data_IF_048378684097
#
_entry.id   IF_048378684097
#
_cell.length_a   1.000
_cell.length_b   1.000
_cell.length_c   1.000
_cell.angle_alpha   90.00
_cell.angle_beta   90.00
_cell.angle_gamma   90.00
#
_symmetry.space_group_name_H-M   'P 1'
#
loop_
_entity.id
_entity.type
_entity.pdbx_description
1 polymer ?
#
# COMPACT_ATOMS: atom_id res chain seq x y z
N UNK A 1 27.07 29.63 6.51
CA UNK A 1 26.48 30.20 7.47
C UNK A 1 24.66 30.19 6.98
N UNK A 2 24.63 30.80 5.59
CA UNK A 2 23.28 30.91 4.93
C UNK A 2 22.33 29.74 4.77
N UNK A 3 23.24 28.57 4.62
CA UNK A 3 22.44 27.31 3.64
C UNK A 3 21.79 26.57 5.28
N UNK A 4 22.00 26.59 6.40
CA UNK A 4 22.04 25.46 7.31
C UNK A 4 20.71 26.35 7.72
N UNK A 5 20.49 27.49 8.29
CA UNK A 5 19.43 27.75 8.14
C UNK A 5 18.10 27.90 6.82
N UNK A 6 18.23 27.74 5.95
CA UNK A 6 17.45 27.84 5.15
C UNK A 6 16.79 26.24 5.20
N UNK A 7 18.03 25.11 4.98
CA UNK A 7 17.94 23.79 5.40
C UNK A 7 16.82 23.81 6.15
N UNK A 8 16.65 24.39 7.44
CA UNK A 8 15.83 24.61 9.30
C UNK A 8 14.26 24.89 8.26
N UNK A 9 14.56 26.21 7.76
CA UNK A 9 13.09 26.82 7.64
C UNK A 9 12.54 26.37 6.22
N UNK A 10 12.80 25.75 4.98
CA UNK A 10 12.34 25.25 4.16
C UNK A 10 12.14 23.52 4.16
N UNK A 11 13.01 22.57 4.68
CA UNK A 11 12.86 21.43 4.88
C UNK A 11 14.42 21.39 3.56
N UNK A 12 15.34 20.48 3.85
CA UNK A 12 16.23 19.80 3.10
C UNK A 12 15.60 18.99 2.14
N UNK A 13 14.64 19.13 0.95
CA UNK A 13 13.96 17.92 0.04
C UNK A 13 15.88 17.15 -0.59
N UNK A 14 16.12 16.32 -0.01
CA UNK A 14 17.07 15.39 -0.22
C UNK A 14 17.44 15.36 -1.97
N UNK A 15 15.86 14.83 -2.31
CA UNK A 15 16.10 14.05 -3.67
C UNK A 15 15.16 15.62 -4.09
N UNK A 16 14.91 15.54 -5.43
CA UNK A 16 13.55 16.02 -6.16
C UNK A 16 13.10 14.54 -7.07
N UNK A 17 11.73 14.52 -7.12
CA UNK A 17 10.99 13.37 -7.85
C UNK A 17 11.73 12.16 -8.29
N UNK A 18 11.31 11.37 -8.03
CA UNK A 18 12.25 9.85 -8.09
C UNK A 18 11.14 9.41 -9.69
N UNK A 19 12.10 9.64 -10.70
CA UNK A 19 11.36 9.08 -12.01
C UNK A 19 12.22 7.95 -12.44
N UNK A 20 11.93 6.64 -12.36
CA UNK A 20 12.61 5.90 -13.15
C UNK A 20 11.94 5.82 -14.83
N UNK A 21 12.91 5.74 -15.82
CA UNK A 21 12.33 5.44 -17.25
C UNK A 21 12.83 4.12 -16.93
N UNK A 22 12.65 2.94 -16.59
CA UNK A 22 13.26 1.72 -16.75
C UNK A 22 12.14 0.75 -17.86
N UNK A 23 12.29 0.61 -18.81
CA UNK A 23 12.04 -0.11 -20.00
C UNK A 23 12.93 -1.71 -19.31
N UNK A 24 11.35 -2.59 -19.35
CA UNK A 24 11.52 -3.51 -18.62
C UNK A 24 11.70 -4.88 -19.66
N UNK A 25 12.77 -5.84 -20.12
CA UNK A 25 12.65 -6.54 -21.02
C UNK A 25 12.03 -7.89 -20.39
N UNK A 26 10.57 -8.35 -21.22
CA UNK A 26 10.16 -9.92 -22.12
C UNK A 26 8.40 -9.83 -22.07
N UNK A 27 8.10 -10.00 -23.39
CA UNK A 27 7.00 -10.34 -24.11
C UNK A 27 7.18 -11.67 -23.68
N UNK A 28 5.29 -11.90 -22.88
CA UNK A 28 4.74 -13.04 -23.05
C UNK A 28 3.83 -13.29 -23.37
N UNK A 29 3.26 -14.05 -24.30
CA UNK A 29 1.50 -14.55 -24.60
C UNK A 29 0.35 -14.03 -24.92
N UNK A 30 0.54 -13.86 -25.82
CA UNK A 30 -1.09 -13.35 -26.28
C UNK A 30 -1.88 -14.62 -26.65
N UNK A 31 -3.10 -13.88 -26.36
CA UNK A 31 -4.24 -15.19 -26.35
C UNK A 31 -4.51 -15.45 -28.27
N UNK A 32 -5.09 -16.45 -28.53
CA UNK A 32 -4.96 -17.18 -29.59
C UNK A 32 -5.79 -15.90 -30.47
N UNK A 33 -6.82 -14.94 -30.44
CA UNK A 33 -7.20 -13.89 -31.00
C UNK A 33 -6.98 -12.25 -30.53
N UNK A 34 -5.97 -12.30 -29.75
CA UNK A 34 -4.95 -10.74 -29.62
C UNK A 34 -5.78 -10.34 -28.55
N UNK A 35 -7.03 -11.19 -27.54
CA UNK A 35 -7.51 -10.87 -25.95
C UNK A 35 -6.11 -10.63 -25.33
N UNK A 36 -5.83 -9.72 -24.29
CA UNK A 36 -5.01 -10.22 -23.09
C UNK A 36 -5.87 -11.15 -21.97
N UNK A 37 -5.07 -12.47 -21.72
CA UNK A 37 -5.61 -13.21 -20.58
C UNK A 37 -4.93 -12.63 -19.55
N UNK A 38 -5.44 -11.75 -18.22
CA UNK A 38 -5.34 -11.37 -17.33
C UNK A 38 -5.06 -12.04 -16.23
N UNK A 39 -4.59 -12.14 -15.08
CA UNK A 39 -4.42 -13.43 -14.64
C UNK A 39 -4.65 -13.08 -13.21
N UNK A 40 -5.13 -11.96 -13.28
CA UNK A 40 -5.98 -11.66 -11.73
C UNK A 40 -7.54 -10.71 -12.15
N UNK A 41 -7.68 -11.31 -13.68
CA UNK A 41 -9.08 -10.44 -14.14
C UNK A 41 -9.22 -8.74 -14.31
N UNK A 42 -8.06 -7.72 -13.54
CA UNK A 42 -8.04 -6.81 -13.39
C UNK A 42 -8.49 -6.23 -14.54
N UNK A 43 -8.64 -6.31 -15.96
CA UNK A 43 -8.92 -5.84 -17.03
C UNK A 43 -10.21 -6.71 -17.38
N UNK A 44 -11.28 -5.85 -17.65
CA UNK A 44 -12.50 -6.34 -18.59
C UNK A 44 -13.08 -5.73 -19.31
N UNK A 45 -12.78 -5.55 -20.67
CA UNK A 45 -12.84 -4.66 -21.68
C UNK A 45 -12.03 -3.80 -21.51
N UNK A 46 -12.61 -2.54 -21.62
CA UNK A 46 -11.47 -1.39 -21.46
C UNK A 46 -11.70 -0.95 -19.95
N UNK A 47 -12.33 -1.54 -18.55
CA UNK A 47 -12.40 -1.29 -17.29
C UNK A 47 -11.16 -1.52 -16.78
N UNK A 48 -10.43 -1.19 -15.86
CA UNK A 48 -9.44 -1.41 -15.38
C UNK A 48 -9.92 -1.73 -13.43
N UNK A 49 -9.33 -2.58 -13.34
CA UNK A 49 -9.19 -2.29 -11.57
C UNK A 49 -8.24 -2.18 -11.00
N UNK A 50 -7.97 -1.08 -10.22
CA UNK A 50 -6.51 -0.97 -9.49
C UNK A 50 -6.15 -1.86 -8.19
N UNK A 51 -7.47 -2.14 -7.63
CA UNK A 51 -7.47 -3.31 -6.95
C UNK A 51 -6.64 -4.73 -7.33
N UNK A 52 -7.08 -5.17 -7.92
CA UNK A 52 -6.64 -6.72 -8.40
C UNK A 52 -5.18 -6.44 -9.92
N UNK A 53 -5.09 -5.19 -10.12
CA UNK A 53 -3.56 -4.95 -11.07
C UNK A 53 -2.80 -5.49 -9.82
N UNK A 54 -1.51 -6.35 -11.04
CA UNK A 54 -0.17 -6.88 -10.53
C UNK A 54 0.66 -5.81 -11.42
N UNK A 55 0.56 -5.37 -11.82
CA UNK A 55 1.49 -4.19 -13.10
C UNK A 55 2.72 -5.43 -13.82
N UNK A 56 1.90 -6.72 -14.23
CA UNK A 56 2.90 -7.62 -14.98
C UNK A 56 2.91 -7.16 -16.44
N UNK A 57 2.71 -6.00 -17.04
CA UNK A 57 2.02 -5.64 -18.50
C UNK A 57 2.08 -6.38 -19.13
N UNK A 58 1.41 -7.81 -19.20
CA UNK A 58 0.61 -8.76 -20.47
C UNK A 58 0.03 -7.94 -21.17
N UNK A 59 -0.54 -6.51 -20.47
CA UNK A 59 -1.66 -6.15 -21.41
C UNK A 59 -1.13 -4.79 -22.61
N UNK A 60 0.29 -5.00 -22.37
CA UNK A 60 1.07 -3.92 -23.18
C UNK A 60 1.31 -4.76 -24.74
N UNK A 61 1.35 -3.79 -25.78
CA UNK A 61 0.88 -2.41 -25.86
C UNK A 61 -0.57 -2.19 -26.43
N UNK A 62 -1.23 -2.99 -26.09
CA UNK A 62 -2.74 -3.68 -26.16
C UNK A 62 -3.59 -2.62 -25.53
N UNK A 63 -3.38 -2.66 -23.82
CA UNK A 63 -3.75 -1.56 -22.73
C UNK A 63 -2.98 -1.06 -22.54
N UNK A 64 -3.37 0.17 -22.02
CA UNK A 64 -2.22 1.45 -20.95
C UNK A 64 -3.42 1.84 -19.94
N UNK A 65 -2.83 1.03 -18.61
CA UNK A 65 -4.17 1.78 -17.47
C UNK A 65 -3.81 3.04 -17.43
N UNK A 66 -4.64 3.99 -17.46
CA UNK A 66 -4.91 5.37 -17.38
C UNK A 66 -4.89 6.25 -16.46
N UNK A 67 -5.42 5.06 -15.48
CA UNK A 67 -5.80 5.78 -13.63
C UNK A 67 -4.86 6.49 -12.97
N UNK A 68 -4.23 6.98 -12.33
CA UNK A 68 -3.30 6.91 -11.15
C UNK A 68 -3.09 5.67 -10.47
N UNK A 69 -2.24 4.98 -10.50
CA UNK A 69 -2.16 3.52 -10.19
C UNK A 69 -1.72 3.24 -8.80
N UNK A 70 -1.57 4.29 -8.12
CA UNK A 70 -1.23 4.21 -6.90
C UNK A 70 -1.74 5.25 -5.49
N UNK A 71 -2.97 5.59 -6.40
CA UNK A 71 -3.68 6.45 -5.23
C UNK A 71 -4.54 5.51 -4.97
N UNK A 72 -4.49 5.83 -2.97
CA UNK A 72 -5.29 5.08 -1.86
C UNK A 72 -6.68 5.08 -2.01
N UNK A 73 -7.43 3.98 -2.19
CA UNK A 73 -9.20 4.25 -1.73
C UNK A 73 -9.24 4.37 -0.39
N UNK A 74 -9.93 5.73 0.01
CA UNK A 74 -10.19 6.25 1.79
C UNK A 74 -11.84 5.97 1.70
N UNK A 75 -12.01 4.90 2.54
CA UNK A 75 -13.36 4.56 3.25
C UNK A 75 -13.74 5.26 4.15
N UNK A 76 -12.58 5.19 4.93
CA UNK A 76 -13.01 5.70 6.55
C UNK A 76 -11.75 6.44 7.01
N UNK A 77 -11.32 7.42 7.81
CA UNK A 77 -10.63 8.05 8.09
C UNK A 77 -10.92 8.59 9.74
N UNK A 78 -9.82 8.79 10.84
CA UNK A 78 -10.15 8.85 11.88
C UNK A 78 -9.31 10.19 12.34
N UNK A 79 -10.13 11.51 12.77
CA UNK A 79 -9.20 12.53 13.25
C UNK A 79 -8.92 12.56 14.65
N UNK A 80 -9.14 11.78 15.24
CA UNK A 80 -8.39 11.70 16.74
C UNK A 80 -6.92 11.76 16.51
N UNK A 81 -6.32 10.44 15.52
CA UNK A 81 -4.81 10.21 15.17
C UNK A 81 -4.27 11.51 14.59
N UNK A 82 -4.51 12.68 14.36
CA UNK A 82 -4.01 13.49 13.12
C UNK A 82 -2.67 14.19 13.87
N UNK A 83 -2.07 13.84 15.60
CA UNK A 83 -1.05 13.93 15.83
C UNK A 83 0.02 12.78 16.60
N UNK A 84 -0.21 11.62 16.77
CA UNK A 84 -0.24 10.41 17.01
C UNK A 84 -0.72 9.02 16.14
N UNK A 85 -0.09 8.85 15.48
CA UNK A 85 -0.79 7.54 14.50
C UNK A 85 0.30 6.28 14.58
N UNK A 86 0.07 5.49 15.40
CA UNK A 86 0.21 4.16 16.08
C UNK A 86 -0.15 3.49 14.94
N UNK A 87 0.74 2.36 14.23
CA UNK A 87 0.33 1.76 13.22
C UNK A 87 1.10 0.39 13.59
N UNK A 88 0.12 -0.89 13.30
CA UNK A 88 0.97 -1.98 14.05
C UNK A 88 0.74 -3.19 12.49
N UNK A 89 2.29 -3.47 11.37
CA UNK A 89 2.24 -4.42 10.92
C UNK A 89 1.65 -5.92 10.89
N UNK A 90 0.81 -6.61 10.18
CA UNK A 90 0.86 -7.77 10.62
C UNK A 90 1.32 -8.49 8.78
N UNK A 91 1.78 -9.17 8.68
CA UNK A 91 1.91 -10.02 7.31
C UNK A 91 1.25 -11.53 7.63
N UNK A 92 0.34 -11.46 6.41
CA UNK A 92 -0.22 -12.27 6.46
C UNK A 92 0.10 -13.93 5.84
N UNK A 93 0.81 -13.39 4.99
CA UNK A 93 1.51 -14.51 4.25
C UNK A 93 2.23 -14.05 2.94
N UNK A 94 2.57 -12.67 3.16
CA UNK A 94 2.97 -11.94 1.90
C UNK A 94 4.45 -12.47 1.23
N UNK A 95 4.90 -12.35 -0.22
CA UNK A 95 6.39 -12.53 0.06
C UNK A 95 7.21 -12.27 -0.42
N UNK A 96 7.06 -10.33 0.48
CA UNK A 96 8.49 -10.12 1.09
C UNK A 96 8.33 -8.95 0.41
N UNK A 97 7.68 -8.39 -1.00
CA UNK A 97 7.82 -7.13 -1.78
C UNK A 97 7.30 -5.83 -0.98
N UNK A 98 5.89 -6.24 -0.49
CA UNK A 98 4.62 -4.99 0.13
C UNK A 98 5.48 -4.62 1.63
N UNK A 99 6.29 -5.52 2.25
CA UNK A 99 6.89 -5.74 4.09
C UNK A 99 8.48 -4.62 3.40
N UNK A 100 8.85 -4.92 2.30
CA UNK A 100 10.16 -3.94 1.94
C UNK A 100 9.63 -2.45 1.95
N UNK A 101 9.07 -2.64 0.91
CA UNK A 101 8.40 -1.13 0.82
C UNK A 101 7.17 -0.63 1.68
N UNK A 102 6.78 -0.80 2.46
CA UNK A 102 6.25 -0.55 3.72
C UNK A 102 7.25 -0.09 4.75
N UNK A 103 8.68 -1.10 4.71
CA UNK A 103 9.57 -0.82 5.86
C UNK A 103 10.06 0.67 5.42
N UNK A 104 10.73 0.60 3.94
CA UNK A 104 11.23 1.78 3.76
C UNK A 104 10.68 2.95 4.38
N UNK A 105 9.45 3.23 4.26
CA UNK A 105 8.50 4.79 5.03
C UNK A 105 9.49 4.86 6.68
N UNK A 106 10.22 4.21 7.02
CA UNK A 106 10.97 4.24 8.08
C UNK A 106 11.93 4.71 7.92
N UNK A 107 12.80 4.80 6.58
CA UNK A 107 13.79 5.29 6.42
C UNK A 107 14.42 6.58 6.44
N UNK A 108 15.79 7.27 6.73
CA UNK A 108 15.69 8.74 6.46
C UNK A 108 15.16 9.64 5.13
N UNK A 109 14.65 8.88 3.71
CA UNK A 109 14.46 9.47 2.54
C UNK A 109 12.66 9.67 2.75
N UNK A 110 12.05 8.70 3.90
CA UNK A 110 10.72 9.15 3.37
C UNK A 110 10.51 9.57 4.93
N UNK A 111 10.53 9.25 6.00
CA UNK A 111 10.54 9.23 7.06
C UNK A 111 9.62 9.63 7.57
N UNK A 112 8.76 8.58 8.12
CA UNK A 112 7.70 8.22 8.51
C UNK A 112 7.35 9.27 9.66
N UNK A 113 8.27 9.55 11.25
CA UNK A 113 7.91 10.51 11.93
C UNK A 113 8.00 11.62 12.01
N UNK A 114 8.27 12.22 11.22
CA UNK A 114 7.85 13.71 11.03
C UNK A 114 6.44 13.45 10.72
N UNK A 115 5.78 13.15 10.35
CA UNK A 115 4.02 12.96 9.90
C UNK A 115 3.10 12.44 11.40
N UNK A 116 4.22 12.09 12.61
CA UNK A 116 3.59 11.83 13.81
C UNK A 116 3.41 9.81 13.34
N UNK A 117 3.76 9.47 12.90
CA UNK A 117 3.10 8.11 12.52
C UNK A 117 4.39 6.97 13.37
N UNK A 118 4.04 5.96 14.31
CA UNK A 118 4.87 5.24 15.03
C UNK A 118 4.60 3.98 14.01
N UNK A 119 5.88 3.11 14.41
CA UNK A 119 5.42 1.56 14.84
C UNK A 119 5.18 1.01 16.18
N UNK A 120 4.45 0.25 16.22
CA UNK A 120 4.59 -0.41 17.49
C UNK A 120 4.19 -2.15 17.21
N UNK A 121 4.86 -2.60 18.06
CA UNK A 121 5.43 -4.40 18.40
C UNK A 121 3.83 -4.61 19.05
N UNK A 122 2.70 -4.15 18.90
CA UNK A 122 1.97 -5.10 19.59
C UNK A 122 0.59 -4.36 19.38
N UNK A 123 -0.70 -5.39 19.21
CA UNK A 123 -1.71 -4.52 18.57
C UNK A 123 -2.73 -3.84 19.71
N UNK A 124 -2.34 -4.25 20.96
CA UNK A 124 -2.83 -3.33 22.16
C UNK A 124 -2.69 -2.07 22.23
N UNK A 125 -1.37 -1.44 21.22
CA UNK A 125 -1.14 0.07 21.31
C UNK A 125 -1.54 0.53 19.68
N UNK A 126 -1.71 -0.07 19.10
CA UNK A 126 -2.16 0.07 17.78
C UNK A 126 -3.50 0.91 17.47
N UNK A 127 -3.49 2.16 16.92
CA UNK A 127 -4.42 2.87 16.33
C UNK A 127 -5.15 2.00 14.87
N UNK A 128 -3.92 1.53 13.48
CA UNK A 128 -3.73 1.33 12.65
C UNK A 128 -4.04 -0.44 12.60
N UNK A 129 -4.27 -0.99 11.95
CA UNK A 129 -3.99 -2.62 11.57
C UNK A 129 -3.14 -2.25 10.20
N UNK A 130 -2.20 -2.89 9.57
CA UNK A 130 -1.79 -2.78 8.42
C UNK A 130 -1.32 -4.10 8.31
N UNK A 131 -2.14 -4.82 6.78
CA UNK A 131 -2.17 -6.03 6.60
C UNK A 131 -2.03 -5.98 5.46
N UNK A 132 -0.48 -6.88 5.22
CA UNK A 132 0.33 -7.12 3.63
C UNK A 132 -0.04 -8.56 3.31
N UNK A 133 -0.19 -8.65 2.24
CA UNK A 133 0.21 -10.19 1.90
C UNK A 133 -0.94 -10.55 1.58
N UNK A 134 -1.15 -12.09 1.28
CA UNK A 134 -2.73 -12.42 1.20
C UNK A 134 -2.99 -13.72 2.36
N UNK A 135 -3.93 -13.80 2.65
CA UNK A 135 -4.31 -14.74 3.94
C UNK A 135 -4.13 -15.70 3.38
N UNK A 136 -2.91 -16.38 4.44
CA UNK A 136 -2.90 -17.92 4.87
C UNK A 136 -3.36 -18.26 5.77
N UNK A 137 -4.21 -19.90 5.52
CA UNK A 137 -5.04 -20.16 6.85
C UNK A 137 -4.52 -20.48 7.87
N UNK A 138 -3.12 -20.74 8.40
CA UNK A 138 -2.69 -20.49 9.82
C UNK A 138 -2.68 -19.18 10.37
N UNK A 139 -2.84 -17.85 9.35
CA UNK A 139 -2.59 -16.21 9.88
C UNK A 139 -4.46 -15.62 9.88
N UNK A 140 -5.16 -16.57 9.56
CA UNK A 140 -6.46 -16.23 9.63
C UNK A 140 -7.14 -15.86 11.14
N UNK A 141 -6.42 -16.74 12.00
CA UNK A 141 -7.03 -16.69 13.67
C UNK A 141 -5.92 -15.81 14.02
N UNK A 142 -4.94 -15.49 13.78
CA UNK A 142 -3.84 -14.85 14.15
C UNK A 142 -3.94 -13.33 13.87
N UNK A 143 -4.61 -12.87 12.60
CA UNK A 143 -5.46 -11.86 12.24
C UNK A 143 -6.01 -11.57 13.10
N UNK A 144 -7.38 -12.40 13.03
CA UNK A 144 -8.72 -11.84 14.07
C UNK A 144 -7.92 -11.52 15.30
N UNK A 145 -7.62 -12.39 16.24
CA UNK A 145 -7.26 -12.22 17.68
C UNK A 145 -6.49 -10.72 17.87
N UNK A 146 -5.89 -10.19 16.41
CA UNK A 146 -4.71 -9.17 16.87
C UNK A 146 -5.49 -7.90 16.40
N UNK A 147 -6.69 -8.04 15.35
CA UNK A 147 -7.76 -7.15 15.60
C UNK A 147 -8.94 -6.94 16.65
N UNK A 148 -9.43 -8.33 17.14
CA UNK A 148 -10.37 -8.16 17.99
C UNK A 148 -9.36 -7.49 19.33
N UNK A 149 -8.47 -7.29 19.85
CA UNK A 149 -7.22 -6.47 20.86
C UNK A 149 -6.94 -5.36 20.68
N UNK A 150 -7.39 -4.73 19.34
CA UNK A 150 -7.30 -3.49 18.98
C UNK A 150 -8.37 -2.53 20.25
N UNK A 151 -7.87 -1.48 20.88
CA UNK A 151 -8.56 -0.37 21.11
C UNK A 151 -9.59 0.21 20.26
N UNK A 152 -10.79 0.82 20.46
CA UNK A 152 -11.20 1.41 19.83
C UNK A 152 -11.12 3.24 19.70
N UNK A 153 -10.76 4.17 19.02
CA UNK A 153 -11.40 4.00 17.52
C UNK A 153 -10.07 3.20 17.27
N UNK A 154 -10.89 2.14 16.14
CA UNK A 154 -9.58 1.05 15.04
C UNK A 154 -9.82 1.63 13.38
N UNK A 155 -8.56 1.54 12.78
CA UNK A 155 -8.27 1.47 11.57
C UNK A 155 -7.42 0.03 10.65
N UNK A 156 -8.55 -0.03 10.11
CA UNK A 156 -7.49 -1.22 9.44
C UNK A 156 -7.05 -0.99 8.05
N UNK A 157 -5.45 -0.84 7.26
CA UNK A 157 -5.19 -0.97 6.36
C UNK A 157 -4.98 -1.92 5.58
N UNK A 158 -5.74 -2.28 4.20
CA UNK A 158 -4.46 -3.27 3.44
C UNK A 158 -3.79 -2.47 2.37
N UNK A 159 -2.71 -3.53 2.79
CA UNK A 159 -1.93 -2.85 1.40
C UNK A 159 -1.30 -3.98 0.44
N UNK A 160 -1.28 -3.55 -0.89
CA UNK A 160 -0.93 -4.05 -1.84
C UNK A 160 -2.24 -5.12 -2.69
N UNK A 161 -2.02 -5.42 -3.60
CA UNK A 161 -3.33 -6.47 -4.25
C UNK A 161 -3.06 -7.42 -3.30
N UNK A 162 -2.16 -8.97 -3.13
CA UNK A 162 -2.96 -9.71 -2.40
C UNK A 162 -3.67 -9.45 -1.05
N UNK A 163 -3.59 -8.22 -0.34
CA UNK A 163 -4.08 -8.02 0.82
C UNK A 163 -5.35 -7.60 0.38
N UNK A 164 -5.66 -6.67 -0.35
CA UNK A 164 -6.92 -6.49 -1.41
C UNK A 164 -7.97 -7.51 -2.03
N UNK A 165 -7.37 -8.39 -3.06
CA UNK A 165 -8.13 -9.33 -3.89
C UNK A 165 -7.81 -10.20 -3.93
N UNK A 166 -6.59 -10.87 -3.11
CA UNK A 166 -6.09 -12.39 -3.25
C UNK A 166 -4.98 -11.92 -4.23
N UNK A 167 -4.64 -11.45 -5.02
CA UNK A 167 -3.87 -11.52 -5.83
C UNK A 167 -3.74 -12.63 -7.32
N UNK A 168 -2.58 -13.17 -7.74
CA UNK A 168 -2.71 -14.27 -8.77
C UNK A 168 -3.28 -15.67 -8.12
N UNK A 169 -2.79 -15.96 -6.67
CA UNK A 169 -3.24 -17.51 -6.72
C UNK A 169 -3.61 -17.31 -4.72
N UNK A 170 -3.71 -16.21 -4.40
CA UNK A 170 -4.28 -15.96 -2.51
C UNK A 170 -5.63 -16.05 -2.56
N UNK A 171 -6.00 -15.46 -1.53
CA UNK A 171 -7.63 -15.22 -0.68
C UNK A 171 -7.18 -14.02 0.13
N UNK A 172 -8.40 -12.96 -0.11
CA UNK A 172 -7.88 -11.84 0.92
C UNK A 172 -8.14 -12.01 2.02
N UNK A 173 -7.65 -10.95 3.32
CA UNK A 173 -8.02 -11.29 4.80
C UNK A 173 -9.48 -11.51 4.50
N UNK A 174 -9.95 -11.34 5.35
CA UNK A 174 -11.86 -11.65 5.48
C UNK A 174 -11.74 -10.20 6.87
N UNK A 175 -11.19 -9.15 6.55
CA UNK A 175 -11.40 -8.23 7.55
C UNK A 175 -11.56 -6.92 6.27
N UNK A 176 -12.61 -6.16 6.67
CA UNK A 176 -12.75 -5.01 5.96
C UNK A 176 -11.70 -3.76 5.87
N UNK A 177 -11.38 -3.31 4.82
CA UNK A 177 -10.17 -2.26 5.16
C UNK A 177 -11.10 -0.67 5.21
N UNK A 178 -10.52 0.13 5.87
CA UNK A 178 -10.57 1.44 5.66
C UNK A 178 -10.24 2.32 4.81
N UNK A 179 -8.43 1.93 4.68
CA UNK A 179 -8.01 2.46 3.31
C UNK A 179 -7.23 1.00 2.91
N UNK A 180 -7.45 1.26 1.62
CA UNK A 180 -6.72 0.36 0.52
C UNK A 180 -5.62 0.94 0.02
N UNK A 181 -4.10 0.56 -0.15
CA UNK A 181 -3.28 1.05 -1.01
C UNK A 181 -3.53 -0.31 -2.08
N UNK A 182 -3.90 0.33 -3.47
CA UNK A 182 -3.34 -0.44 -4.44
C UNK A 182 -2.05 -0.42 -4.83
N UNK A 183 -1.46 -1.91 -5.39
CA UNK A 183 -0.06 -1.74 -5.66
C UNK A 183 0.63 -3.33 -5.63
N UNK A 184 1.83 -3.61 -6.77
CA UNK A 184 2.62 -4.80 -6.87
C UNK A 184 3.86 -4.64 -6.73
N UNK A 185 4.66 -4.18 -6.11
CA UNK A 185 4.65 -3.41 -4.85
C UNK A 185 3.94 -2.24 -4.91
N UNK A 186 2.92 -1.52 -3.85
CA UNK A 186 2.94 0.00 -4.02
C UNK A 186 3.85 0.57 -3.56
N UNK A 187 4.39 2.09 -4.06
CA UNK A 187 5.32 2.64 -4.01
C UNK A 187 5.91 3.05 -2.55
N UNK A 188 6.67 3.48 -1.47
CA UNK A 188 6.57 3.98 -0.41
C UNK A 188 5.64 5.23 0.12
N UNK A 189 6.11 6.02 -1.08
CA UNK A 189 5.13 7.34 -1.12
C UNK A 189 3.73 7.20 -1.10
N UNK A 190 3.36 6.53 -2.08
CA UNK A 190 2.15 6.17 -1.75
C UNK A 190 1.28 5.48 -0.49
N UNK A 191 2.11 4.37 0.15
CA UNK A 191 1.87 3.92 1.27
C UNK A 191 1.83 5.21 2.18
N UNK A 192 2.99 6.08 2.34
CA UNK A 192 2.96 7.24 3.34
C UNK A 192 1.60 8.07 3.12
N UNK A 193 1.25 8.69 1.82
CA UNK A 193 0.03 9.59 1.73
C UNK A 193 -0.91 8.52 2.48
N UNK A 194 -1.49 7.34 1.98
CA UNK A 194 -2.52 6.46 2.63
C UNK A 194 -2.30 7.00 4.07
N UNK A 195 -1.22 6.42 4.49
CA UNK A 195 -1.31 6.60 5.99
C UNK A 195 -1.90 7.79 6.85
N UNK A 196 -1.30 9.31 5.97
CA UNK A 196 -1.27 10.68 6.12
C UNK A 196 -2.65 11.27 5.98
N UNK A 197 -3.29 10.34 5.43
CA UNK A 197 -5.14 10.74 4.97
C UNK A 197 -5.62 9.85 5.56
N UNK A 198 -5.09 8.80 6.15
CA UNK A 198 -5.66 8.03 7.44
C UNK A 198 -5.98 8.37 8.73
N UNK A 199 -5.22 8.96 8.80
CA UNK A 199 -5.21 10.29 9.85
C UNK A 199 -6.03 10.91 10.15
N UNK A 200 -6.55 11.66 9.38
CA UNK A 200 -7.75 12.28 8.42
C UNK A 200 -6.33 14.03 8.13
N UNK A 201 -5.90 13.84 8.12
CA UNK A 201 -4.71 15.04 7.41
C UNK A 201 -5.33 15.10 6.04
N UNK A 202 -5.78 16.34 5.58
CA UNK A 202 -6.07 16.83 4.64
C UNK A 202 -5.73 17.79 3.80
N UNK A 203 -4.21 17.56 3.83
CA UNK A 203 -2.87 18.42 3.08
C UNK A 203 -3.14 18.34 1.48
#
# INVERSE_FOLDING_TARGET
MNWFLRGLKGGIYTEKDYHTNDKWPSALMRGENGDVKCPTDAIKGENWDAGKCVFCRLCEPIFYPTGKPLQAKIEGTEGTFKRSFFVYPIDTGSCGGCNLEFRLISAPQYDMTRFGIFFVNTPKHADALIVMGNLSEKMSKVLRKAYDVMPEPKLVILIGTCAISGGVTGIPPDIKGNVIVPGCPPTPSSILDALIAAKGDKR
#
